data_IF_608506847348
#
_entry.id   IF_608506847348
#
_cell.length_a   1.000
_cell.length_b   1.000
_cell.length_c   1.000
_cell.angle_alpha   90.00
_cell.angle_beta   90.00
_cell.angle_gamma   90.00
#
_symmetry.space_group_name_H-M   'P 1'
#
loop_
_entity.id
_entity.type
_entity.pdbx_description
1 polymer ?
#
# COMPACT_ATOMS: atom_id res chain seq x y z
N UNK A 1 7.90 1.31 4.02
CA UNK A 1 8.31 2.68 4.49
C UNK A 1 7.51 3.07 5.25
N UNK A 2 6.32 3.15 5.36
CA UNK A 2 4.75 4.24 6.48
C UNK A 2 4.36 2.50 7.38
N UNK A 3 4.18 1.59 6.62
CA UNK A 3 3.49 0.47 7.63
C UNK A 3 5.05 0.38 9.11
N UNK A 4 6.10 0.52 8.82
CA UNK A 4 6.86 0.16 9.47
C UNK A 4 7.20 1.23 10.48
N UNK A 5 7.10 2.67 10.08
CA UNK A 5 7.02 4.02 10.59
C UNK A 5 5.62 4.12 11.60
N UNK A 6 4.83 3.68 11.03
CA UNK A 6 3.43 3.00 12.00
C UNK A 6 3.73 1.94 13.32
N UNK A 7 4.83 0.95 13.28
CA UNK A 7 4.62 0.16 13.80
C UNK A 7 5.68 0.20 14.45
N UNK A 8 6.49 1.39 14.68
CA UNK A 8 7.74 1.81 15.74
C UNK A 8 6.98 3.06 16.39
N UNK A 9 5.89 3.64 16.30
CA UNK A 9 4.88 5.04 16.87
C UNK A 9 4.21 4.11 17.75
N UNK A 10 3.70 2.32 16.55
CA UNK A 10 2.95 1.77 18.29
C UNK A 10 4.00 1.07 19.22
N UNK A 11 4.97 0.84 19.17
CA UNK A 11 5.74 0.68 19.95
C UNK A 11 6.60 1.56 21.09
N UNK A 12 6.49 2.41 20.89
CA UNK A 12 6.74 3.63 21.42
C UNK A 12 5.82 3.96 22.52
N UNK A 13 4.76 4.90 21.49
CA UNK A 13 3.85 5.28 22.12
C UNK A 13 2.81 4.38 22.89
N UNK A 14 2.73 3.12 22.55
CA UNK A 14 1.46 2.60 23.19
C UNK A 14 1.90 0.64 24.01
N UNK A 15 2.50 -0.02 23.32
CA UNK A 15 2.90 -0.81 23.48
C UNK A 15 4.44 -0.90 24.85
N UNK A 16 4.68 0.16 24.81
CA UNK A 16 5.71 0.83 25.67
C UNK A 16 5.41 0.99 26.89
N UNK A 17 4.36 1.62 27.04
CA UNK A 17 3.81 1.98 28.29
C UNK A 17 3.09 0.88 28.79
N UNK A 18 2.89 -0.12 27.92
CA UNK A 18 2.23 -1.67 28.73
C UNK A 18 3.39 -2.00 29.48
N UNK A 19 4.34 -2.39 28.41
CA UNK A 19 5.32 -2.62 29.31
C UNK A 19 6.79 -2.15 30.89
N UNK A 20 6.04 -0.28 30.90
CA UNK A 20 6.32 0.28 31.70
C UNK A 20 5.09 -0.11 32.96
N UNK A 21 3.70 -0.28 32.56
CA UNK A 21 3.12 -0.48 33.70
C UNK A 21 2.28 1.15 33.57
N UNK A 22 2.16 1.32 32.95
CA UNK A 22 1.68 3.04 32.91
C UNK A 22 0.21 2.99 31.91
N UNK A 23 -0.20 1.73 31.79
CA UNK A 23 -1.30 1.31 30.63
C UNK A 23 -1.72 -0.05 31.15
N UNK A 24 -2.57 -0.25 30.99
CA UNK A 24 -3.43 -1.43 31.20
C UNK A 24 -3.54 -2.25 30.06
N UNK A 25 -3.74 -3.55 29.68
CA UNK A 25 -3.45 -4.15 28.69
C UNK A 25 -5.43 -4.07 27.86
N UNK A 26 -6.03 -3.82 28.56
CA UNK A 26 -7.72 -3.25 28.11
C UNK A 26 -8.08 -1.62 27.96
N UNK A 27 -6.69 -0.92 28.08
CA UNK A 27 -6.74 0.55 27.35
C UNK A 27 -6.19 0.42 26.05
N UNK A 28 -4.73 -0.50 25.83
CA UNK A 28 -4.14 -0.45 24.69
C UNK A 28 -4.73 -1.70 24.03
N UNK A 29 -5.83 -2.12 23.61
CA UNK A 29 -6.17 -3.04 23.28
C UNK A 29 -7.59 -2.15 22.73
N UNK A 30 -7.92 -1.05 23.10
CA UNK A 30 -8.98 -0.34 22.56
C UNK A 30 -8.38 0.27 21.64
N UNK A 31 -7.32 1.29 22.09
CA UNK A 31 -6.61 2.19 21.11
C UNK A 31 -5.98 1.38 19.80
N UNK A 32 -5.27 0.13 20.21
CA UNK A 32 -4.59 -0.33 19.20
C UNK A 32 -5.95 -1.40 17.98
N UNK A 33 -6.96 -0.88 18.19
CA UNK A 33 -8.35 -1.76 18.18
C UNK A 33 -8.53 -0.52 16.74
N UNK A 34 -8.94 0.35 17.28
CA UNK A 34 -9.11 2.21 16.54
C UNK A 34 -8.01 1.70 15.40
N UNK A 35 -6.66 2.03 15.88
CA UNK A 35 -5.18 2.49 14.49
C UNK A 35 -5.55 0.89 13.42
N UNK A 36 -5.91 -0.70 14.38
CA UNK A 36 -5.83 -1.77 13.56
C UNK A 36 -7.17 -1.47 12.13
N UNK A 37 -7.83 -0.72 12.58
CA UNK A 37 -9.56 -0.39 11.78
C UNK A 37 -8.89 0.97 10.59
N UNK A 38 -8.52 1.80 11.36
CA UNK A 38 -7.93 2.63 10.35
C UNK A 38 -6.60 2.42 9.37
N UNK A 39 -5.74 1.65 9.35
CA UNK A 39 -4.86 1.12 8.71
C UNK A 39 -5.39 -0.29 7.42
N UNK A 40 -6.28 -0.56 8.59
CA UNK A 40 -7.42 -2.38 7.72
C UNK A 40 -6.10 -2.90 7.82
N UNK A 41 -5.43 -3.49 8.88
CA UNK A 41 -4.44 -4.33 9.53
C UNK A 41 -4.32 -4.63 10.81
N UNK A 42 -4.34 -6.36 11.10
CA UNK A 42 -4.23 -6.76 11.78
C UNK A 42 -3.02 -6.31 13.11
N UNK A 43 -2.84 -6.10 13.94
CA UNK A 43 -1.97 -5.29 15.13
C UNK A 43 -2.15 -6.64 16.26
N UNK A 44 -0.66 -6.93 16.62
CA UNK A 44 -0.46 -7.76 17.37
C UNK A 44 0.89 -7.50 18.49
N UNK A 45 0.42 -7.51 19.78
CA UNK A 45 1.62 -7.22 20.57
C UNK A 45 2.72 -9.04 21.02
N UNK A 46 3.60 -9.14 20.64
CA UNK A 46 4.55 -10.38 20.71
C UNK A 46 5.54 -10.14 21.67
N UNK A 47 5.83 -11.34 22.65
CA UNK A 47 6.76 -10.95 23.49
C UNK A 47 7.98 -11.60 23.05
N UNK A 48 8.85 -11.78 23.82
CA UNK A 48 10.31 -12.31 23.52
C UNK A 48 10.57 -13.82 22.96
N UNK A 49 9.20 -14.08 23.46
CA UNK A 49 9.42 -15.95 23.51
C UNK A 49 8.68 -16.46 22.27
N UNK A 50 7.79 -15.02 21.66
CA UNK A 50 7.19 -15.73 20.53
C UNK A 50 5.52 -16.07 21.08
N UNK A 51 4.47 -15.41 22.57
CA UNK A 51 3.59 -15.51 22.84
C UNK A 51 3.26 -13.87 22.30
N UNK A 52 1.71 -14.33 21.84
CA UNK A 52 0.71 -13.25 21.70
C UNK A 52 0.10 -12.98 22.92
N UNK A 53 0.47 -11.64 23.31
CA UNK A 53 -0.06 -10.72 24.74
C UNK A 53 -1.53 -10.27 24.11
N UNK A 54 -1.19 -9.27 22.73
CA UNK A 54 -2.61 -8.83 22.55
C UNK A 54 -2.47 -9.27 20.94
N UNK A 55 -3.90 -9.32 20.28
CA UNK A 55 -3.96 -9.58 19.28
C UNK A 55 -5.54 -8.96 18.82
N UNK A 56 -5.52 -7.48 17.80
CA UNK A 56 -7.24 -6.80 17.61
C UNK A 56 -7.80 -7.39 17.07
N UNK A 57 -7.55 -8.49 16.47
CA UNK A 57 -8.74 -9.80 16.28
C UNK A 57 -9.58 -9.84 16.79
N UNK A 58 -8.55 -10.71 17.59
CA UNK A 58 -9.19 -11.76 18.78
C UNK A 58 -9.38 -11.03 20.55
N UNK A 59 -9.49 -9.98 20.84
CA UNK A 59 -9.53 -9.19 21.95
C UNK A 59 -9.46 -10.12 23.35
N UNK A 60 -9.08 -10.06 23.97
CA UNK A 60 -9.31 -10.97 25.33
C UNK A 60 -9.08 -12.25 25.43
N UNK A 61 -8.53 -12.85 24.38
CA UNK A 61 -7.66 -14.21 24.20
C UNK A 61 -6.53 -13.98 25.25
N UNK A 62 -6.45 -15.37 26.08
CA UNK A 62 -4.98 -15.53 26.68
C UNK A 62 -3.87 -16.20 25.48
N UNK A 63 -2.82 -15.42 26.51
CA UNK A 63 -1.42 -15.62 25.89
C UNK A 63 -1.37 -17.11 24.87
N UNK A 64 -1.08 -16.58 23.78
CA UNK A 64 -1.22 -17.99 22.47
C UNK A 64 0.44 -17.67 21.79
N UNK A 65 1.04 -19.00 22.48
CA UNK A 65 2.22 -18.94 21.29
C UNK A 65 1.76 -19.36 19.73
N UNK A 66 2.76 -18.45 18.74
CA UNK A 66 3.49 -18.75 18.07
C UNK A 66 4.20 -19.99 17.23
N UNK A 67 3.74 -20.78 17.19
CA UNK A 67 4.87 -21.75 17.03
C UNK A 67 5.73 -21.74 16.18
N UNK A 68 7.12 -22.06 16.16
CA UNK A 68 8.18 -21.76 15.57
C UNK A 68 8.80 -20.16 15.31
N UNK A 69 7.97 -19.43 16.19
CA UNK A 69 8.42 -17.90 16.00
C UNK A 69 10.19 -17.72 15.99
N UNK A 70 10.91 -17.04 15.36
CA UNK A 70 12.46 -16.99 15.47
C UNK A 70 12.46 -15.37 15.08
N UNK A 71 13.05 -14.64 15.93
CA UNK A 71 12.97 -13.15 15.92
C UNK A 71 14.56 -13.08 14.55
N UNK A 72 14.95 -13.86 14.43
CA UNK A 72 16.51 -14.08 13.72
C UNK A 72 16.07 -14.19 12.29
N UNK A 73 14.69 -15.12 12.24
CA UNK A 73 14.50 -15.27 10.61
C UNK A 73 14.42 -14.12 10.08
N UNK A 74 13.73 -12.81 10.60
CA UNK A 74 13.55 -11.04 9.88
C UNK A 74 15.35 -10.96 9.53
N UNK A 75 15.93 -10.94 10.20
CA UNK A 75 17.08 -10.65 9.92
C UNK A 75 17.35 -8.95 10.15
N UNK A 76 17.81 -8.22 9.16
CA UNK A 76 18.25 -7.29 9.27
C UNK A 76 16.88 -6.31 8.36
N UNK A 77 16.00 -7.21 7.64
CA UNK A 77 14.77 -6.94 7.20
C UNK A 77 13.55 -6.76 8.19
N UNK A 78 13.01 -5.55 8.43
CA UNK A 78 11.86 -5.32 9.89
C UNK A 78 10.33 -5.46 9.01
N UNK A 79 10.58 -6.91 8.05
CA UNK A 79 9.28 -7.01 7.41
C UNK A 79 9.57 -8.32 6.96
N UNK A 80 8.27 -9.62 6.86
CA UNK A 80 8.19 -10.87 5.77
C UNK A 80 7.01 -10.75 5.71
N UNK A 81 6.86 -11.62 3.83
CA UNK A 81 5.72 -11.64 3.25
C UNK A 81 5.36 -13.26 3.56
N UNK A 82 4.50 -13.97 3.58
CA UNK A 82 3.68 -14.89 3.42
C UNK A 82 2.44 -14.97 4.45
N UNK A 83 2.50 -16.22 5.14
CA UNK A 83 1.33 -16.91 5.83
C UNK A 83 1.94 -16.80 7.57
N UNK A 84 2.66 -15.88 7.49
CA UNK A 84 3.49 -15.49 9.25
C UNK A 84 3.38 -17.03 10.08
N UNK A 85 4.02 -17.68 10.07
CA UNK A 85 4.39 -18.92 10.65
C UNK A 85 2.86 -19.92 10.51
N UNK A 86 2.35 -19.77 9.41
CA UNK A 86 1.31 -20.60 9.53
C UNK A 86 -0.29 -19.94 10.27
N UNK A 87 -0.15 -19.07 10.72
CA UNK A 87 -0.88 -18.12 11.33
C UNK A 87 -2.32 -17.38 10.48
N UNK A 88 -2.00 -17.41 8.95
CA UNK A 88 -3.12 -16.96 8.35
C UNK A 88 -2.93 -17.83 7.31
N UNK A 89 -4.28 -18.14 6.84
CA UNK A 89 -4.69 -18.62 5.56
C UNK A 89 -4.35 -17.96 4.44
N UNK A 90 -4.18 -16.33 3.88
CA UNK A 90 -3.51 -15.55 2.95
C UNK A 90 -2.16 -15.08 3.25
N UNK A 91 -1.61 -14.63 1.88
CA UNK A 91 -0.39 -14.16 2.17
C UNK A 91 -0.43 -12.40 2.78
N UNK A 92 0.33 -12.49 3.98
CA UNK A 92 0.44 -10.76 4.56
C UNK A 92 1.54 -10.37 4.70
N UNK A 93 1.90 -9.25 4.51
CA UNK A 93 2.82 -8.61 4.89
C UNK A 93 2.72 -8.24 6.28
N UNK A 94 3.82 -8.77 6.94
CA UNK A 94 3.98 -8.47 8.40
C UNK A 94 5.14 -7.84 8.64
N UNK A 95 5.09 -6.78 9.22
CA UNK A 95 6.13 -5.89 9.81
C UNK A 95 6.35 -5.51 11.45
N UNK A 96 7.26 -5.98 11.37
CA UNK A 96 7.99 -5.61 12.97
C UNK A 96 8.34 -4.15 13.58
N UNK A 97 8.01 -3.94 14.61
CA UNK A 97 9.15 -3.19 15.35
C UNK A 97 9.65 -3.52 17.26
N UNK A 98 10.67 -3.34 17.41
CA UNK A 98 10.96 -3.94 18.64
C UNK A 98 10.03 -2.84 19.77
N UNK A 99 9.58 -3.43 21.10
CA UNK A 99 9.58 -3.01 21.84
C UNK A 99 10.70 -2.59 23.03
N UNK A 100 11.23 -1.47 23.17
CA UNK A 100 12.43 -1.02 24.46
C UNK A 100 11.86 -0.65 25.33
N UNK A 101 12.27 -0.80 25.93
CA UNK A 101 11.59 -0.19 27.94
C UNK A 101 12.79 -0.85 28.54
N UNK A 102 13.62 0.39 29.02
CA UNK A 102 14.82 0.85 29.72
C UNK A 102 15.79 0.14 29.12
N UNK A 103 16.18 0.01 28.01
CA UNK A 103 17.25 0.03 27.09
C UNK A 103 17.06 -1.82 27.11
N UNK A 104 16.09 -2.37 27.19
CA UNK A 104 16.38 -3.87 26.93
C UNK A 104 14.48 -4.06 25.30
N UNK A 105 14.87 -4.82 25.31
CA UNK A 105 13.79 -5.35 24.63
C UNK A 105 13.19 -6.42 25.28
N UNK A 106 11.66 -5.76 24.85
CA UNK A 106 10.34 -6.53 25.83
C UNK A 106 9.68 -7.64 25.34
N UNK A 107 9.29 -6.90 23.81
CA UNK A 107 8.73 -7.81 22.66
C UNK A 107 8.77 -6.60 21.57
N UNK A 108 8.06 -7.28 21.18
CA UNK A 108 7.61 -6.80 19.41
C UNK A 108 5.46 -6.72 19.05
N UNK A 109 6.20 -5.56 18.29
CA UNK A 109 4.43 -4.87 17.65
C UNK A 109 4.86 -5.58 16.06
N UNK A 110 3.92 -5.89 15.65
CA UNK A 110 3.68 -6.48 14.81
C UNK A 110 2.34 -6.34 13.82
N UNK A 111 2.89 -5.63 13.02
CA UNK A 111 1.45 -4.95 12.02
C UNK A 111 1.35 -6.14 10.71
N UNK A 112 0.16 -6.82 10.44
CA UNK A 112 -0.20 -7.63 9.42
C UNK A 112 -1.18 -7.23 8.84
N UNK A 113 -0.65 -6.85 7.49
CA UNK A 113 -1.86 -6.48 6.32
C UNK A 113 -1.35 -7.39 4.76
N UNK A 114 -3.14 -7.38 4.03
CA UNK A 114 -3.23 -9.25 3.07
C UNK A 114 -2.84 -7.84 2.47
N UNK A 115 -1.81 -8.98 1.29
CA UNK A 115 -1.38 -8.72 0.43
C UNK A 115 -2.08 -8.11 -0.70
N UNK A 116 -2.84 -8.80 -0.77
CA UNK A 116 -4.30 -8.79 -1.38
C UNK A 116 -4.87 -6.89 -1.98
N UNK A 117 -5.17 -6.39 -0.50
CA UNK A 117 -5.13 -5.20 -0.34
C UNK A 117 -4.52 -4.30 -1.24
N UNK A 118 -3.25 -4.51 -1.26
CA UNK A 118 -2.10 -3.49 -1.85
C UNK A 118 -2.29 -4.26 -3.53
N UNK A 119 -2.08 -4.81 -3.66
CA UNK A 119 -2.71 -5.18 -5.09
C UNK A 119 -3.88 -4.69 -5.79
N UNK A 120 -4.84 -4.77 -5.23
CA UNK A 120 -6.10 -4.25 -5.28
C UNK A 120 -6.13 -2.17 -5.45
N UNK A 121 -5.39 -2.06 -4.89
CA UNK A 121 -5.43 0.12 -4.50
C UNK A 121 -4.00 -0.31 -5.98
N UNK A 122 -2.94 -1.16 -6.51
CA UNK A 122 -1.94 -0.85 -7.41
C UNK A 122 -3.28 -1.09 -8.48
N UNK A 123 -4.00 -2.00 -8.99
CA UNK A 123 -4.36 -2.34 -10.29
C UNK A 123 -6.02 -1.16 -10.41
N UNK A 124 -6.48 -0.61 -9.33
CA UNK A 124 -7.33 0.47 -9.37
C UNK A 124 -6.93 1.61 -10.12
N UNK A 125 -5.39 2.05 -9.48
CA UNK A 125 -4.42 3.03 -10.40
C UNK A 125 -4.23 3.06 -11.62
N UNK A 126 -3.96 1.60 -12.11
CA UNK A 126 -3.39 1.35 -13.27
C UNK A 126 -4.64 1.41 -14.12
N UNK A 127 -6.16 1.04 -13.74
CA UNK A 127 -7.31 1.24 -14.47
C UNK A 127 -7.95 2.98 -14.47
N UNK A 128 -7.34 3.79 -14.13
CA UNK A 128 -7.21 5.19 -13.95
C UNK A 128 -6.48 5.82 -15.19
N UNK A 129 -5.14 5.10 -15.05
CA UNK A 129 -4.12 5.66 -15.68
C UNK A 129 -4.43 4.97 -17.48
N UNK A 130 -4.86 3.60 -17.84
CA UNK A 130 -5.79 3.69 -19.08
C UNK A 130 -7.01 4.36 -19.40
N UNK A 131 -7.95 4.66 -18.58
CA UNK A 131 -8.78 5.61 -18.86
C UNK A 131 -9.03 6.57 -19.26
N UNK A 132 -7.67 7.21 -18.40
CA UNK A 132 -7.41 9.12 -18.59
C UNK A 132 -6.10 8.83 -20.18
N UNK A 133 -5.26 7.55 -20.49
CA UNK A 133 -4.65 7.30 -21.55
C UNK A 133 -5.52 7.31 -23.04
N UNK A 134 -6.97 6.29 -22.22
CA UNK A 134 -8.09 6.27 -23.89
C UNK A 134 -8.52 7.76 -24.14
N UNK A 135 -8.65 8.40 -23.44
CA UNK A 135 -9.51 9.75 -23.29
C UNK A 135 -8.40 10.74 -23.92
N UNK A 136 -7.20 10.51 -24.02
CA UNK A 136 -6.00 11.82 -24.35
C UNK A 136 -6.34 11.26 -25.86
N UNK A 137 -5.73 10.13 -26.02
CA UNK A 137 -5.61 9.51 -27.49
C UNK A 137 -6.94 9.98 -28.64
N UNK A 138 -8.07 9.36 -28.03
CA UNK A 138 -9.05 10.23 -28.21
C UNK A 138 -9.08 11.72 -28.51
N UNK A 139 -9.02 12.62 -27.94
CA UNK A 139 -9.06 14.13 -27.96
C UNK A 139 -8.21 13.95 -29.27
N UNK A 140 -6.74 13.50 -29.10
CA UNK A 140 -5.65 13.69 -29.71
C UNK A 140 -6.18 13.26 -31.66
N UNK A 141 -6.99 12.40 -31.77
CA UNK A 141 -7.73 11.78 -32.77
C UNK A 141 -8.23 12.96 -33.09
N UNK A 142 -9.34 13.46 -32.33
CA UNK A 142 -10.28 14.44 -32.70
C UNK A 142 -9.59 15.74 -33.11
N UNK A 143 -9.02 16.11 -33.02
CA UNK A 143 -7.82 17.11 -33.27
C UNK A 143 -7.18 17.28 -34.44
N UNK A 144 -6.84 15.73 -34.88
CA UNK A 144 -5.97 15.12 -35.91
C UNK A 144 -7.21 15.57 -37.17
N UNK A 145 -8.56 15.16 -37.13
CA UNK A 145 -9.55 15.14 -37.97
C UNK A 145 -9.76 16.74 -38.31
N UNK A 146 -10.05 17.53 -37.04
CA UNK A 146 -10.10 18.77 -37.18
C UNK A 146 -9.08 19.15 -38.30
N UNK A 147 -8.21 19.25 -37.73
CA UNK A 147 -6.88 19.45 -38.78
C UNK A 147 -6.36 19.17 -40.10
N UNK A 148 -6.94 18.06 -40.50
CA UNK A 148 -7.22 17.02 -41.34
C UNK A 148 -8.01 18.54 -42.26
N UNK A 149 -9.53 18.64 -41.99
CA UNK A 149 -10.74 19.12 -43.00
C UNK A 149 -10.40 20.65 -43.24
N UNK A 150 -10.14 21.49 -41.47
CA UNK A 150 -9.55 22.68 -41.05
C UNK A 150 -8.19 23.29 -42.67
N UNK A 151 -7.33 22.29 -42.12
CA UNK A 151 -5.72 22.99 -42.91
C UNK A 151 -5.46 22.37 -43.90
N UNK A 152 -5.41 20.98 -44.19
CA UNK A 152 -4.61 20.10 -44.73
C UNK A 152 -5.34 20.34 -45.68
N UNK A 153 -6.32 19.88 -46.07
CA UNK A 153 -7.62 20.13 -47.65
C UNK A 153 -7.49 21.34 -48.30
N UNK A 154 -7.81 22.38 -47.50
CA UNK A 154 -7.69 23.76 -48.17
C UNK A 154 -6.60 24.06 -48.38
N UNK A 155 -5.14 23.75 -48.19
CA UNK A 155 -4.04 23.98 -48.59
C UNK A 155 -3.70 22.99 -49.74
N UNK A 156 -4.08 21.33 -49.90
CA UNK A 156 -3.53 20.67 -51.03
C UNK A 156 -4.23 21.34 -52.14
N UNK A 157 -6.07 21.75 -51.64
CA UNK A 157 -6.75 22.91 -53.23
C UNK A 157 -5.85 24.01 -53.43
N UNK A 158 -5.06 24.72 -53.03
CA UNK A 158 -4.24 25.78 -52.92
C UNK A 158 -3.05 25.38 -54.17
N UNK A 159 -2.24 24.29 -53.31
CA UNK A 159 -1.41 24.01 -54.11
C UNK A 159 -1.56 23.31 -55.53
N UNK A 160 -2.78 22.28 -55.89
CA UNK A 160 -3.40 21.61 -56.93
C UNK A 160 -3.43 23.14 -57.86
N UNK A 161 -4.33 24.24 -57.65
CA UNK A 161 -4.50 25.19 -57.98
C UNK A 161 -3.18 25.69 -58.87
N UNK A 162 -2.16 26.13 -57.86
CA UNK A 162 -1.43 26.37 -58.15
C UNK A 162 -0.47 25.85 -59.24
N UNK A 163 -0.09 24.60 -58.98
CA UNK A 163 0.21 23.39 -60.35
C UNK A 163 -0.21 23.46 -61.57
N UNK A 164 -1.52 23.61 -61.08
CA UNK A 164 -2.65 23.96 -62.77
C UNK A 164 -2.06 25.12 -63.24
N UNK A 165 -2.06 26.10 -62.65
CA UNK A 165 -1.34 27.65 -63.47
C UNK A 165 -0.32 27.74 -63.90
N UNK A 166 0.72 27.04 -62.93
CA UNK A 166 2.28 26.60 -63.42
C UNK A 166 2.37 26.37 -64.65
N UNK A 167 1.47 25.07 -65.13
CA UNK A 167 1.50 23.98 -65.94
C UNK A 167 0.76 24.67 -67.44
N UNK A 168 0.15 26.48 -67.43
CA UNK A 168 -0.10 27.18 -68.02
C UNK A 168 -2.23 26.10 -68.54
N UNK A 169 -2.44 25.57 -67.79
CA UNK A 169 -4.05 25.62 -67.94
C UNK A 169 -5.21 26.57 -67.21
N UNK A 170 -5.69 27.64 -68.03
CA UNK A 170 -6.09 28.47 -67.60
C UNK A 170 -7.68 28.16 -67.55
N UNK A 171 -8.10 27.48 -67.17
CA UNK A 171 -9.35 26.54 -67.77
C UNK A 171 -10.45 26.88 -65.65
#
# INVERSE_FOLDING_TARGET
>A
ASLYRESALISSNYAGNYFSKTMTLDEIQTQLSTLSTYLSSEIWIVDTHGNIILNTAAPGCDPTPVPGFNITDFGSRYYQTGTFYNQFTSEMLSVFSPITVNYKVRGYVVIHKPTSSLVSYANGLVAIAYETLGLLFLAAFVVLILFTYVVYIPIRKITKAADEYAAGNFE
#
